data_IF_733515692597
#
_entry.id   IF_733515692597
#
_cell.length_a   1.000
_cell.length_b   1.000
_cell.length_c   1.000
_cell.angle_alpha   90.00
_cell.angle_beta   90.00
_cell.angle_gamma   90.00
#
_symmetry.space_group_name_H-M   'P 1'
#
loop_
_entity.id
_entity.type
_entity.pdbx_description
1 polymer ?
#
# COMPACT_ATOMS: atom_id res chain seq x y z
N UNK A 1 7.63 -1.81 16.83
CA UNK A 1 6.97 -2.53 15.29
C UNK A 1 5.86 -2.67 14.64
N UNK A 2 5.13 -2.30 13.72
CA UNK A 2 3.94 -2.13 13.39
C UNK A 2 3.54 -2.86 12.10
N UNK A 3 3.14 -3.56 11.51
CA UNK A 3 2.89 -4.67 10.18
C UNK A 3 1.53 -4.06 9.36
N UNK A 4 1.16 -3.57 8.42
CA UNK A 4 0.23 -3.76 7.72
C UNK A 4 -0.25 -4.46 7.28
N UNK A 5 -1.70 -5.09 7.84
CA UNK A 5 -2.22 -5.98 7.09
C UNK A 5 -3.51 -5.86 6.45
N UNK A 6 -4.11 -7.55 6.01
CA UNK A 6 -5.52 -7.34 5.78
C UNK A 6 -6.48 -7.61 6.56
N UNK A 7 -7.52 -7.18 6.16
CA UNK A 7 -8.95 -7.04 6.69
C UNK A 7 -9.42 -7.88 7.23
N UNK A 8 -8.95 -9.20 6.85
CA UNK A 8 -9.31 -10.44 7.50
C UNK A 8 -8.24 -10.79 8.93
N UNK A 9 -7.28 -10.21 9.15
CA UNK A 9 -6.41 -10.24 10.33
C UNK A 9 -7.23 -9.59 11.31
N UNK A 10 -6.96 -9.75 12.67
CA UNK A 10 -7.79 -9.15 14.08
C UNK A 10 -6.20 -8.31 14.20
N UNK A 11 -7.29 -7.06 14.40
CA UNK A 11 -6.15 -5.72 14.74
C UNK A 11 -5.39 -6.49 16.51
N UNK A 12 -4.07 -6.18 16.74
CA UNK A 12 -3.56 -6.36 18.01
C UNK A 12 -2.09 -5.87 17.71
N UNK A 13 -0.97 -5.95 19.02
CA UNK A 13 0.03 -5.50 19.39
C UNK A 13 0.94 -5.75 18.31
N UNK A 14 1.37 -4.44 17.39
CA UNK A 14 1.88 -5.29 16.03
C UNK A 14 1.46 -5.42 14.69
N UNK A 15 0.28 -5.29 14.71
CA UNK A 15 -0.57 -5.77 13.61
C UNK A 15 -1.84 -4.30 13.43
N UNK A 16 -1.86 -3.80 11.92
CA UNK A 16 -2.52 -2.84 11.78
C UNK A 16 -3.80 -3.31 10.66
N UNK A 17 -4.64 -3.86 10.96
CA UNK A 17 -5.77 -4.18 10.03
C UNK A 17 -6.65 -2.75 9.45
N UNK A 18 -7.34 -2.90 8.35
CA UNK A 18 -8.05 -1.57 7.66
C UNK A 18 -9.47 -1.49 9.03
N UNK A 19 -10.17 -0.68 8.96
CA UNK A 19 -11.38 -0.36 9.19
C UNK A 19 -12.54 -1.27 9.11
N UNK A 20 -13.61 -1.78 9.52
CA UNK A 20 -14.36 -2.65 8.57
C UNK A 20 -15.81 -2.21 8.62
N UNK A 21 -16.13 -1.98 7.51
CA UNK A 21 -17.18 -1.18 7.12
C UNK A 21 -17.26 0.17 7.19
N UNK A 22 -16.32 0.73 6.67
CA UNK A 22 -15.47 1.62 6.04
C UNK A 22 -15.19 1.52 4.62
N UNK A 23 -15.01 2.60 4.02
CA UNK A 23 -14.88 2.98 2.42
C UNK A 23 -12.90 2.38 2.49
N UNK A 24 -12.24 1.76 1.72
CA UNK A 24 -11.10 1.46 1.53
C UNK A 24 -10.57 1.23 0.36
N UNK A 25 -11.58 0.83 -0.50
CA UNK A 25 -10.71 0.49 -2.33
C UNK A 25 -10.10 2.12 -2.83
N UNK A 26 -9.10 2.05 -2.93
CA UNK A 26 -8.57 3.62 -4.31
C UNK A 26 -9.56 4.09 -4.90
N UNK A 27 -10.43 3.45 -5.59
CA UNK A 27 -10.76 3.82 -6.77
C UNK A 27 -12.13 4.67 -6.15
N UNK A 28 -12.96 3.90 -4.42
CA UNK A 28 -13.50 4.60 -4.22
C UNK A 28 -13.89 6.28 -3.53
N UNK A 29 -11.86 6.46 -3.70
CA UNK A 29 -12.01 8.02 -3.33
C UNK A 29 -11.45 9.10 -4.53
N UNK A 30 -11.67 8.54 -5.34
CA UNK A 30 -11.76 9.59 -6.89
C UNK A 30 -12.74 10.84 -6.42
N UNK A 31 -12.42 11.77 -6.51
CA UNK A 31 -13.61 13.05 -6.30
C UNK A 31 -14.20 12.64 -5.08
N UNK A 32 -13.46 12.00 -4.03
CA UNK A 32 -14.53 11.80 -2.85
C UNK A 32 -13.52 12.27 -1.76
N UNK A 33 -13.97 13.17 -0.55
CA UNK A 33 -12.34 13.29 0.58
C UNK A 33 -12.97 12.26 1.87
N UNK A 34 -12.16 11.92 2.47
CA UNK A 34 -12.62 11.33 3.51
C UNK A 34 -13.50 12.05 4.50
N UNK A 35 -14.57 11.59 5.02
CA UNK A 35 -15.34 12.17 6.12
C UNK A 35 -14.66 12.03 7.71
N UNK A 36 -14.43 11.39 7.71
CA UNK A 36 -14.14 10.86 9.40
C UNK A 36 -12.31 9.79 9.36
N UNK A 37 -12.60 10.34 10.61
CA UNK A 37 -10.96 9.16 10.59
C UNK A 37 -10.38 8.01 10.52
N UNK A 38 -11.92 7.35 10.55
CA UNK A 38 -11.49 5.67 10.01
C UNK A 38 -12.11 5.92 8.48
N UNK A 39 -12.06 7.10 7.66
CA UNK A 39 -12.04 7.07 6.48
C UNK A 39 -10.60 7.61 6.24
N UNK A 40 -9.87 8.14 6.73
CA UNK A 40 -8.60 8.75 6.54
C UNK A 40 -7.70 7.55 6.80
N UNK A 41 -8.19 6.79 7.94
CA UNK A 41 -7.23 5.77 8.16
C UNK A 41 -7.24 4.95 7.37
N UNK A 42 -7.83 4.46 6.61
CA UNK A 42 -8.43 3.71 5.39
C UNK A 42 -7.83 3.64 4.16
N UNK A 43 -7.58 5.28 3.96
CA UNK A 43 -6.87 5.57 2.87
C UNK A 43 -5.58 5.92 2.62
N UNK A 44 -5.41 6.16 4.01
CA UNK A 44 -3.71 6.16 4.14
C UNK A 44 -3.18 4.35 4.55
N UNK A 45 -4.04 3.57 4.97
CA UNK A 45 -3.82 1.72 4.92
C UNK A 45 -3.49 1.69 3.19
N UNK A 46 -4.99 1.78 2.74
CA UNK A 46 -5.24 1.29 1.24
C UNK A 46 -4.04 1.49 0.46
N UNK A 47 -3.32 3.05 0.29
CA UNK A 47 -2.24 3.76 -0.14
C UNK A 47 -0.69 3.31 0.07
N UNK A 48 -0.78 2.65 1.91
CA UNK A 48 0.71 2.11 1.99
C UNK A 48 0.64 0.99 1.28
N UNK A 49 -0.38 0.36 1.66
CA UNK A 49 -0.66 -1.30 0.82
C UNK A 49 -0.36 -1.54 -0.56
N UNK A 50 -1.04 -0.31 -1.60
CA UNK A 50 -0.75 -0.03 -3.16
C UNK A 50 0.66 -0.10 -3.54
N UNK A 51 1.12 1.20 -2.98
CA UNK A 51 2.50 1.55 -2.74
C UNK A 51 3.59 -0.23 -2.66
N UNK A 52 3.01 -1.33 -2.17
CA UNK A 52 4.04 -2.48 -1.88
C UNK A 52 3.18 -3.55 -3.28
N UNK A 53 1.89 -3.70 -3.06
CA UNK A 53 1.01 -4.49 -3.81
C UNK A 53 1.33 -4.15 -5.38
N UNK A 54 1.70 -3.03 -6.35
CA UNK A 54 1.80 -2.69 -7.34
C UNK A 54 2.73 -3.07 -7.99
N UNK A 55 3.95 -3.21 -7.59
CA UNK A 55 5.32 -3.30 -8.01
C UNK A 55 5.26 -4.93 -7.79
N UNK A 56 4.53 -5.90 -6.76
CA UNK A 56 4.46 -6.96 -7.20
C UNK A 56 3.46 -7.34 -8.32
N UNK A 57 2.67 -7.14 -8.71
CA UNK A 57 1.42 -6.80 -9.81
C UNK A 57 2.72 -6.52 -10.86
N UNK A 58 3.43 -5.47 -11.18
CA UNK A 58 4.44 -5.25 -12.48
C UNK A 58 5.25 -6.53 -12.19
N UNK A 59 5.56 -7.27 -11.84
CA UNK A 59 6.97 -7.92 -11.66
C UNK A 59 5.72 -9.21 -12.10
N UNK A 60 4.83 -9.75 -11.39
CA UNK A 60 3.54 -11.06 -12.33
C UNK A 60 3.48 -11.04 -13.56
N UNK A 61 3.55 -9.75 -14.21
CA UNK A 61 2.99 -9.10 -14.97
C UNK A 61 3.94 -9.54 -16.12
N UNK A 62 5.08 -9.06 -15.88
CA UNK A 62 6.07 -9.34 -16.78
C UNK A 62 7.29 -10.47 -16.63
N UNK A 63 7.19 -11.53 -15.62
CA UNK A 63 7.88 -12.70 -15.13
C UNK A 63 6.23 -13.69 -14.79
N UNK A 64 6.23 -14.23 -15.62
CA UNK A 64 4.76 -15.25 -15.75
C UNK A 64 5.21 -16.27 -14.62
N UNK A 65 6.35 -16.76 -14.90
CA UNK A 65 7.27 -17.26 -13.51
C UNK A 65 6.06 -17.48 -12.15
N UNK A 66 6.14 -16.00 -11.62
CA UNK A 66 5.40 -15.90 -10.56
C UNK A 66 4.37 -15.57 -10.55
N UNK A 67 3.57 -15.53 -11.64
CA UNK A 67 1.80 -16.28 -11.54
C UNK A 67 1.36 -17.33 -11.30
N UNK A 68 1.89 -19.01 -11.65
CA UNK A 68 1.84 -19.59 -11.27
C UNK A 68 2.40 -20.80 -10.41
N UNK A 69 1.62 -21.61 -9.76
CA UNK A 69 1.93 -22.25 -8.10
C UNK A 69 3.78 -23.69 -8.66
N UNK A 70 4.69 -22.61 -8.34
CA UNK A 70 5.47 -23.84 -8.61
C UNK A 70 5.91 -25.02 -7.78
N UNK A 71 6.44 -25.88 -8.41
CA UNK A 71 6.77 -27.27 -7.60
C UNK A 71 8.39 -26.90 -6.78
N UNK A 72 8.84 -26.11 -7.12
CA UNK A 72 9.95 -25.83 -6.69
C UNK A 72 10.21 -25.75 -5.35
N UNK A 73 11.63 -26.06 -4.64
CA UNK A 73 11.77 -26.22 -3.05
C UNK A 73 11.78 -24.44 -2.60
N UNK A 74 11.67 -24.14 -1.35
CA UNK A 74 11.58 -23.08 -0.90
C UNK A 74 12.56 -22.16 -1.24
N UNK A 75 13.88 -22.97 -1.24
CA UNK A 75 15.04 -22.16 -1.48
C UNK A 75 15.05 -21.36 -2.80
N UNK A 76 15.27 -22.37 -3.91
CA UNK A 76 14.89 -22.10 -5.17
C UNK A 76 13.79 -20.91 -5.47
N UNK A 77 12.68 -21.43 -5.30
CA UNK A 77 11.80 -20.56 -5.10
C UNK A 77 12.28 -18.92 -4.84
N UNK A 78 12.76 -18.91 -3.69
CA UNK A 78 13.08 -17.05 -3.04
C UNK A 78 14.14 -17.16 -4.22
N UNK A 79 15.55 -17.77 -4.63
CA UNK A 79 16.39 -17.40 -5.79
C UNK A 79 15.67 -16.81 -7.29
N UNK A 80 14.46 -17.78 -7.46
CA UNK A 80 13.92 -17.19 -8.77
C UNK A 80 13.11 -15.48 -8.83
N UNK A 81 12.39 -15.42 -7.21
CA UNK A 81 12.00 -14.15 -7.31
C UNK A 81 12.65 -13.07 -6.95
N UNK A 82 14.18 -13.12 -5.99
CA UNK A 82 15.37 -12.50 -6.50
C UNK A 82 16.33 -11.83 -7.27
N UNK A 83 15.94 -13.23 -8.33
CA UNK A 83 16.77 -13.40 -9.35
C UNK A 83 15.75 -12.21 -10.76
N UNK A 84 14.19 -12.32 -10.70
CA UNK A 84 13.19 -11.59 -11.24
C UNK A 84 13.34 -9.98 -10.85
N UNK A 85 13.38 -9.54 -9.81
CA UNK A 85 14.13 -8.14 -8.72
C UNK A 85 15.43 -7.87 -9.50
N UNK A 86 16.09 -8.36 -9.19
CA UNK A 86 17.40 -7.91 -10.10
C UNK A 86 17.50 -7.32 -10.86
N UNK A 87 16.66 -8.61 -12.61
CA UNK A 87 17.07 -8.38 -13.78
C UNK A 87 15.44 -7.19 -13.94
N UNK A 88 14.38 -6.82 -13.31
CA UNK A 88 13.61 -5.75 -13.37
C UNK A 88 14.48 -4.67 -12.78
N UNK A 89 15.33 -4.24 -11.89
CA UNK A 89 15.93 -3.12 -12.02
C UNK A 89 16.60 -3.09 -12.36
N UNK A 90 17.56 -4.08 -13.12
CA UNK A 90 18.73 -3.84 -14.35
C UNK A 90 17.99 -2.88 -14.99
N UNK A 91 16.72 -3.66 -15.94
CA UNK A 91 16.17 -3.20 -17.52
C UNK A 91 15.79 -1.56 -16.77
N UNK A 92 15.17 -1.69 -15.66
CA UNK A 92 14.53 -0.23 -15.22
C UNK A 92 15.64 0.84 -15.25
N UNK A 93 17.01 0.11 -15.08
CA UNK A 93 18.38 1.06 -15.26
C UNK A 93 18.85 1.42 -16.68
N UNK A 94 18.45 0.22 -17.19
CA UNK A 94 19.59 0.46 -18.79
C UNK A 94 18.06 0.97 -19.42
N UNK A 95 17.40 0.58 -20.01
CA UNK A 95 15.78 1.41 -20.67
C UNK A 95 15.27 2.61 -20.19
N UNK A 96 15.82 3.76 -20.90
CA UNK A 96 15.13 4.67 -20.41
C UNK A 96 13.43 4.80 -20.70
N UNK A 97 12.89 3.93 -21.71
CA UNK A 97 11.79 3.32 -22.17
C UNK A 97 10.96 2.36 -22.00
N UNK A 98 10.46 1.85 -21.02
CA UNK A 98 9.79 0.13 -21.10
C UNK A 98 8.55 0.72 -21.17
N UNK A 99 8.11 0.71 -22.57
CA UNK A 99 6.78 1.14 -22.77
C UNK A 99 5.40 -0.14 -22.04
N UNK A 100 5.78 -1.20 -21.48
CA UNK A 100 4.80 -2.28 -20.88
C UNK A 100 5.15 -1.78 -19.16
N UNK A 101 5.71 -0.53 -18.66
CA UNK A 101 6.45 -0.16 -17.51
C UNK A 101 5.79 0.84 -17.61
N UNK A 102 6.02 1.60 -18.53
CA UNK A 102 6.24 2.98 -18.21
C UNK A 102 4.26 3.53 -18.08
N UNK A 103 3.14 3.08 -19.05
CA UNK A 103 1.75 3.76 -18.79
C UNK A 103 1.58 3.00 -17.31
N UNK A 104 2.04 2.14 -16.85
CA UNK A 104 1.87 1.71 -15.17
C UNK A 104 2.60 2.83 -13.63
N UNK A 105 3.81 3.22 -14.28
CA UNK A 105 4.89 3.76 -13.55
C UNK A 105 3.98 5.47 -13.68
N UNK A 106 3.60 5.69 -14.74
CA UNK A 106 2.79 6.80 -15.12
C UNK A 106 1.91 7.09 -14.07
N UNK A 107 1.21 6.44 -13.92
CA UNK A 107 -0.20 6.04 -13.22
C UNK A 107 -0.19 5.69 -11.85
N UNK A 108 1.19 5.29 -11.54
CA UNK A 108 1.30 4.89 -9.89
C UNK A 108 2.55 6.90 -9.44
N UNK A 109 2.52 7.43 -10.45
CA UNK A 109 3.68 8.34 -9.89
C UNK A 109 1.72 9.53 -9.55
N UNK A 110 1.22 9.82 -10.65
CA UNK A 110 0.03 10.48 -10.56
C UNK A 110 -0.81 10.22 -9.34
N UNK A 111 -1.03 8.95 -9.47
CA UNK A 111 -1.84 8.99 -8.09
C UNK A 111 -1.21 9.21 -6.76
N UNK A 112 -0.09 8.63 -6.35
CA UNK A 112 0.70 9.04 -5.06
C UNK A 112 1.17 10.19 -4.89
N UNK A 113 1.27 11.26 -6.37
CA UNK A 113 1.44 12.93 -6.42
C UNK A 113 0.12 13.30 -6.08
N UNK A 114 -0.89 12.98 -6.63
CA UNK A 114 -2.60 13.42 -6.15
C UNK A 114 -2.61 13.16 -5.06
N UNK A 115 -2.35 12.10 -4.20
CA UNK A 115 -2.21 11.74 -2.50
C UNK A 115 -1.73 12.78 -1.66
N UNK A 116 -0.62 13.08 -1.94
CA UNK A 116 0.63 13.65 -1.20
C UNK A 116 0.32 14.93 -1.57
N UNK A 117 -0.54 15.38 -2.32
CA UNK A 117 -0.94 17.02 -2.78
C UNK A 117 -2.25 17.41 -1.80
N UNK A 118 -2.96 15.76 -1.58
CA UNK A 118 -4.15 16.12 -0.88
C UNK A 118 -3.87 15.86 0.51
N UNK A 119 -2.64 15.16 1.37
CA UNK A 119 -2.15 15.67 2.62
C UNK A 119 -1.69 16.85 3.26
N UNK A 120 -0.73 17.55 2.11
CA UNK A 120 -0.36 18.55 2.22
C UNK A 120 -1.60 19.64 2.18
N UNK A 121 -2.46 19.58 1.42
CA UNK A 121 -3.61 20.80 1.77
C UNK A 121 -4.38 20.39 3.25
N UNK A 122 -4.45 19.54 3.63
CA UNK A 122 -5.48 19.05 4.92
C UNK A 122 -3.68 19.66 6.19
N UNK A 123 -2.58 19.21 6.05
CA UNK A 123 -2.02 20.09 7.08
C UNK A 123 -1.97 21.89 7.06
N UNK A 124 -1.59 21.96 5.85
CA UNK A 124 -1.58 23.41 6.08
C UNK A 124 -3.04 24.39 6.49
N UNK A 125 -4.28 23.42 6.87
CA UNK A 125 -5.41 24.09 7.79
C UNK A 125 -5.28 23.55 8.77
N UNK A 126 -4.79 22.77 9.18
CA UNK A 126 -4.31 22.59 11.04
C UNK A 126 -3.45 22.52 11.44
N UNK A 127 -2.97 23.91 12.03
CA UNK A 127 -1.60 24.50 12.72
C UNK A 127 -2.37 23.93 13.39
N UNK A 128 -2.74 23.35 14.85
CA UNK A 128 -2.55 22.99 15.94
C UNK A 128 -1.71 21.72 15.60
N UNK A 129 -0.72 21.64 16.57
CA UNK A 129 0.50 21.56 17.11
C UNK A 129 -0.30 20.24 18.40
N UNK A 130 -1.53 19.34 17.77
CA UNK A 130 -1.69 17.54 18.62
C UNK A 130 -0.99 16.86 18.60
N UNK A 131 0.52 16.92 19.57
CA UNK A 131 0.97 16.12 20.03
C UNK A 131 0.41 15.24 21.08
N UNK A 132 0.73 13.55 20.53
CA UNK A 132 0.21 12.93 21.79
C UNK A 132 0.63 12.55 22.69
N UNK A 133 0.20 12.98 23.65
CA UNK A 133 0.44 13.05 25.33
C UNK A 133 0.17 11.88 25.64
N UNK A 134 -0.87 10.84 25.27
CA UNK A 134 -1.13 10.11 26.06
C UNK A 134 -1.90 9.25 24.70
N UNK A 135 -1.71 7.51 24.89
CA UNK A 135 -2.09 6.98 24.26
C UNK A 135 -3.19 6.07 25.34
N UNK A 136 -4.54 6.23 25.47
CA UNK A 136 -4.91 5.26 26.02
C UNK A 136 -5.88 3.99 25.33
N UNK A 137 -5.78 3.03 26.33
CA UNK A 137 -6.37 2.07 25.80
C UNK A 137 -8.54 1.91 25.70
N UNK A 138 -8.80 2.30 24.51
CA UNK A 138 -10.75 2.58 24.38
C UNK A 138 -11.21 0.96 24.64
N UNK A 139 -12.37 1.30 25.77
CA UNK A 139 -12.84 -0.05 25.52
C UNK A 139 -13.70 -0.94 24.59
N UNK A 140 -13.88 0.46 23.67
CA UNK A 140 -14.57 0.70 22.48
C UNK A 140 -14.29 -0.94 21.65
N UNK A 141 -13.57 -1.89 21.89
CA UNK A 141 -13.40 -3.07 21.25
C UNK A 141 -13.42 -4.27 21.74
N UNK A 142 -13.72 -3.98 23.24
CA UNK A 142 -14.28 -5.28 24.42
C UNK A 142 -15.83 -5.90 23.80
N UNK A 143 -16.87 -5.60 23.08
CA UNK A 143 -17.68 -5.76 23.38
C UNK A 143 -18.27 -6.31 22.03
N UNK A 144 -18.18 -7.72 21.86
CA UNK A 144 -19.07 -8.50 20.58
C UNK A 144 -20.00 -9.60 21.58
#
# INVERSE_FOLDING_TARGET
>A
KYFLVDAGYTNGPGFVAPYRGTRYHLNEWIGNTPQNFKELFNLCHSSARNAIERPFGILKKRWSILRTPSFFDIKTLIRIINACFVLHNFIRDDQQIDQILEVQDIELLSIIDEELTNQQSERVQNNVIDEVATIQVTKEWTRF
#
